data_IF_159204356534
#
_entry.id   IF_159204356534
#
_cell.length_a   1.000
_cell.length_b   1.000
_cell.length_c   1.000
_cell.angle_alpha   90.00
_cell.angle_beta   90.00
_cell.angle_gamma   90.00
#
_symmetry.space_group_name_H-M   'P 1'
#
loop_
_entity.id
_entity.type
_entity.pdbx_description
1 polymer ?
#
# COMPACT_ATOMS: atom_id res chain seq x y z
N UNK A 1 1.74 -0.60 29.97
CA UNK A 1 2.37 -0.98 28.74
C UNK A 1 1.92 -1.45 27.42
N UNK A 2 0.39 -1.19 27.79
CA UNK A 2 -0.95 -1.99 26.95
C UNK A 2 -1.74 -0.01 26.27
N UNK A 3 -1.71 0.84 26.34
CA UNK A 3 -1.62 2.05 25.96
C UNK A 3 -1.41 2.12 24.64
N UNK A 4 -0.53 1.49 24.13
CA UNK A 4 0.28 1.76 22.73
C UNK A 4 -0.80 0.66 21.26
N UNK A 5 -1.65 0.16 21.57
CA UNK A 5 -2.27 -0.91 20.45
C UNK A 5 -3.40 -1.00 19.98
N UNK A 6 -4.58 0.59 19.83
CA UNK A 6 -5.53 0.72 19.20
C UNK A 6 -5.37 1.40 17.74
N UNK A 7 -4.07 2.22 17.73
CA UNK A 7 -3.61 2.54 16.45
C UNK A 7 -3.09 2.45 15.58
N UNK A 8 -2.09 1.11 16.30
CA UNK A 8 -1.12 0.57 15.41
C UNK A 8 -1.32 -0.40 14.17
N UNK A 9 -2.59 -1.15 15.35
CA UNK A 9 -3.31 -2.16 14.56
C UNK A 9 -4.34 -1.38 12.91
N UNK A 10 -4.61 -0.52 13.51
CA UNK A 10 -5.80 0.41 12.58
C UNK A 10 -4.95 0.47 11.51
N UNK A 11 -3.72 1.17 11.50
CA UNK A 11 -2.65 1.02 10.37
C UNK A 11 -2.14 0.24 9.11
N UNK A 12 -1.60 -1.18 10.25
CA UNK A 12 -1.65 -2.61 9.58
C UNK A 12 -2.97 -2.70 8.76
N UNK A 13 -4.16 -2.37 9.52
CA UNK A 13 -5.70 -2.64 8.41
C UNK A 13 -5.46 -2.21 7.41
N UNK A 14 -5.40 -0.63 7.54
CA UNK A 14 -5.51 0.45 6.18
C UNK A 14 -4.72 0.08 4.55
N UNK A 15 -3.16 -0.89 5.15
CA UNK A 15 -2.10 -0.96 4.61
C UNK A 15 -3.25 -1.68 3.70
N UNK A 16 -3.25 -3.25 3.80
CA UNK A 16 -3.91 -4.39 2.74
C UNK A 16 -5.52 -3.73 2.08
N UNK A 17 -6.60 -2.93 2.89
CA UNK A 17 -6.90 -2.20 2.28
C UNK A 17 -6.72 -1.11 0.89
N UNK A 18 -5.92 -0.60 1.02
CA UNK A 18 -5.29 0.23 0.08
C UNK A 18 -4.85 -0.29 -0.87
N UNK A 19 -3.86 -1.75 -0.60
CA UNK A 19 -3.48 -2.82 -1.74
C UNK A 19 -4.77 -3.33 -2.84
N UNK A 20 -5.48 -3.59 -1.63
CA UNK A 20 -7.08 -3.78 -2.36
C UNK A 20 -7.90 -3.14 -3.36
N UNK A 21 -7.92 -1.54 -2.68
CA UNK A 21 -8.19 -0.65 -3.48
C UNK A 21 -7.58 -0.60 -5.06
N UNK A 22 -6.41 -0.34 -5.16
CA UNK A 22 -5.23 -0.60 -6.06
C UNK A 22 -5.46 -1.60 -6.85
N UNK A 23 -5.71 -2.12 -7.03
CA UNK A 23 -6.33 -3.46 -7.33
C UNK A 23 -7.65 -2.71 -8.53
N UNK A 24 -8.20 -2.56 -7.89
CA UNK A 24 -9.17 -1.87 -8.55
C UNK A 24 -9.04 -0.42 -10.04
N UNK A 25 -7.94 0.46 -9.00
CA UNK A 25 -8.04 1.54 -9.18
C UNK A 25 -6.38 2.05 -9.37
N UNK A 26 -5.64 1.30 -10.56
CA UNK A 26 -4.06 1.41 -10.69
C UNK A 26 -4.05 2.91 -11.11
N UNK A 27 -4.24 3.51 -10.39
CA UNK A 27 -3.44 4.93 -10.73
C UNK A 27 -3.44 5.72 -9.34
N UNK A 28 -2.21 6.18 -9.18
CA UNK A 28 -1.95 6.82 -7.97
C UNK A 28 -2.55 8.09 -7.53
N UNK A 29 -2.42 8.98 -8.33
CA UNK A 29 -2.99 10.16 -8.36
C UNK A 29 -4.86 9.94 -8.18
N UNK A 30 -5.08 9.34 -8.45
CA UNK A 30 -6.98 8.21 -8.84
C UNK A 30 -7.53 7.98 -7.41
N UNK A 31 -6.62 6.73 -7.17
CA UNK A 31 -6.52 6.49 -5.69
C UNK A 31 -6.27 7.67 -4.64
N UNK A 32 -5.62 7.95 -5.07
CA UNK A 32 -4.93 9.12 -3.17
C UNK A 32 -6.78 10.25 -3.39
N UNK A 33 -6.38 10.59 -4.93
CA UNK A 33 -8.27 11.61 -4.75
C UNK A 33 -9.26 10.59 -4.43
N UNK A 34 -9.54 9.87 -4.29
CA UNK A 34 -10.71 8.74 -3.92
C UNK A 34 -10.41 8.60 -2.91
N UNK A 35 -9.49 7.81 -2.08
CA UNK A 35 -9.52 7.00 -0.94
C UNK A 35 -9.02 8.04 -0.01
N UNK A 36 -7.72 9.59 0.37
CA UNK A 36 -7.43 10.25 0.88
C UNK A 36 -8.85 11.35 1.47
N UNK A 37 -9.82 11.52 1.05
CA UNK A 37 -11.07 12.28 1.36
C UNK A 37 -11.72 11.23 2.88
N UNK A 38 -11.66 10.27 2.93
CA UNK A 38 -11.73 8.69 3.75
C UNK A 38 -10.67 8.52 5.18
N UNK A 39 -9.52 8.54 4.19
CA UNK A 39 -8.78 7.58 5.35
C UNK A 39 -7.83 8.62 6.09
N UNK A 40 -8.31 10.46 5.71
CA UNK A 40 -7.72 11.53 6.82
C UNK A 40 -8.39 11.44 7.73
N UNK A 41 -9.80 11.37 7.82
CA UNK A 41 -10.73 11.62 9.31
C UNK A 41 -10.76 10.04 9.77
N UNK A 42 -10.82 9.03 8.87
CA UNK A 42 -10.10 7.91 9.85
C UNK A 42 -9.39 7.59 10.31
N UNK A 43 -8.09 7.88 9.67
CA UNK A 43 -6.69 8.31 10.95
C UNK A 43 -6.84 9.23 12.15
N UNK A 44 -7.40 10.58 11.70
CA UNK A 44 -7.52 11.28 12.98
C UNK A 44 -8.56 10.36 14.10
N UNK A 45 -9.61 9.83 13.47
CA UNK A 45 -10.34 9.04 14.85
C UNK A 45 -9.81 7.82 15.18
N UNK A 46 -8.79 7.18 14.63
CA UNK A 46 -7.90 6.18 15.36
C UNK A 46 -6.83 6.51 15.71
N UNK A 47 -6.36 7.77 15.24
CA UNK A 47 -4.98 8.20 16.76
C UNK A 47 -3.50 8.27 15.50
N UNK A 48 -4.22 7.91 14.27
CA UNK A 48 -2.64 7.58 13.63
C UNK A 48 -2.66 9.20 12.48
N UNK A 49 -1.74 9.89 12.66
CA UNK A 49 -1.59 11.17 11.59
C UNK A 49 -1.84 10.88 10.24
N UNK A 50 -2.02 12.22 9.74
CA UNK A 50 -2.09 11.98 8.39
C UNK A 50 -0.93 11.96 7.19
N UNK A 51 -0.09 11.88 7.84
CA UNK A 51 1.15 11.80 7.06
C UNK A 51 1.61 10.24 7.14
N UNK A 52 1.38 9.60 8.43
CA UNK A 52 1.63 8.19 8.41
C UNK A 52 0.50 7.67 7.53
N UNK A 53 -1.00 7.65 7.24
CA UNK A 53 -2.16 7.57 6.42
C UNK A 53 -1.31 7.58 5.13
N UNK A 54 -1.10 8.53 4.36
CA UNK A 54 -0.26 8.87 3.42
C UNK A 54 0.98 7.82 3.03
N UNK A 55 1.77 7.82 3.76
CA UNK A 55 2.66 6.50 4.00
C UNK A 55 2.44 5.37 3.41
N UNK A 56 0.56 5.10 4.07
CA UNK A 56 0.38 3.88 4.31
C UNK A 56 -0.07 3.38 2.64
N UNK A 57 -0.75 4.63 2.03
CA UNK A 57 -1.54 4.94 1.32
C UNK A 57 -0.36 4.68 0.16
N UNK A 58 1.12 5.41 0.26
CA UNK A 58 1.82 5.05 -0.74
C UNK A 58 2.60 4.05 -0.95
N UNK A 59 2.93 2.93 -0.02
CA UNK A 59 2.96 1.59 0.17
C UNK A 59 2.15 0.95 -0.37
N UNK A 60 0.92 0.73 -0.02
CA UNK A 60 -0.28 0.45 -0.81
C UNK A 60 0.04 0.44 -2.50
N UNK A 61 -0.44 1.55 -2.96
CA UNK A 61 -0.04 1.82 -4.34
C UNK A 61 0.79 1.07 -4.83
N UNK A 62 2.24 2.07 -4.42
CA UNK A 62 3.53 1.77 -5.40
C UNK A 62 3.98 0.37 -5.61
N UNK A 63 3.82 -0.57 -4.82
CA UNK A 63 4.05 -1.90 -5.18
C UNK A 63 3.74 -3.02 -5.42
N UNK A 64 2.62 -2.60 -5.55
CA UNK A 64 1.30 -3.48 -5.87
C UNK A 64 1.01 -3.48 -7.44
N UNK A 65 1.39 -2.01 -8.08
CA UNK A 65 1.49 -1.85 -9.54
C UNK A 65 1.94 -2.90 -10.34
N UNK A 66 3.53 -3.47 -9.48
CA UNK A 66 4.46 -4.61 -10.65
C UNK A 66 3.52 -6.17 -10.48
N UNK A 67 2.57 -5.93 -10.15
CA UNK A 67 2.21 -7.32 -9.42
C UNK A 67 0.56 -7.10 -10.49
N UNK A 68 -0.33 -6.55 -10.02
CA UNK A 68 -1.56 -6.34 -10.46
C UNK A 68 -1.60 -6.35 -11.62
N UNK A 69 -2.77 -7.50 -12.50
CA UNK A 69 -2.67 -7.34 -14.01
C UNK A 69 -3.74 -6.01 -14.55
N UNK A 70 -3.99 -5.18 -13.45
CA UNK A 70 -5.06 -4.09 -14.25
C UNK A 70 -4.22 -3.32 -14.20
N UNK A 71 -2.53 -2.60 -13.75
CA UNK A 71 -1.58 -2.34 -14.42
C UNK A 71 -1.54 -1.82 -15.84
N UNK A 72 -2.19 -1.21 -16.51
CA UNK A 72 -1.76 -0.85 -17.71
C UNK A 72 -0.40 -0.79 -17.89
N UNK A 73 0.27 0.37 -17.45
CA UNK A 73 2.08 -0.30 -17.91
C UNK A 73 2.93 -1.51 -17.71
N UNK A 74 2.49 -2.10 -16.43
CA UNK A 74 2.77 -3.32 -16.45
C UNK A 74 2.53 -4.48 -17.55
N UNK A 75 0.92 -4.79 -18.07
CA UNK A 75 0.92 -5.58 -18.92
C UNK A 75 1.46 -4.45 -20.57
N UNK A 76 2.12 -3.47 -20.68
CA UNK A 76 2.86 -3.08 -21.41
C UNK A 76 3.86 -3.26 -21.93
N UNK A 77 4.85 -3.17 -20.57
CA UNK A 77 5.56 -3.43 -20.17
C UNK A 77 6.15 -4.89 -20.60
N UNK A 78 5.60 -6.45 -20.01
CA UNK A 78 5.20 -7.34 -20.84
C UNK A 78 4.67 -7.60 -21.70
N UNK A 79 4.16 -6.83 -22.93
CA UNK A 79 3.73 -7.20 -23.99
C UNK A 79 5.46 -6.36 -24.75
N UNK A 80 5.71 -5.57 -24.72
CA UNK A 80 7.26 -5.52 -25.25
C UNK A 80 8.29 -6.69 -25.23
N UNK A 81 8.54 -6.85 -24.13
CA UNK A 81 9.64 -7.86 -23.38
C UNK A 81 9.21 -9.45 -24.05
N UNK A 82 8.16 -9.87 -24.22
CA UNK A 82 7.73 -11.08 -24.53
C UNK A 82 7.19 -12.22 -23.50
N UNK A 83 6.89 -11.03 -22.26
CA UNK A 83 7.21 -12.13 -21.10
C UNK A 83 5.41 -12.38 -20.85
N UNK A 84 5.06 -14.05 -20.63
CA UNK A 84 3.32 -13.97 -20.10
C UNK A 84 3.34 -13.74 -18.74
N UNK A 85 2.27 -13.23 -18.41
CA UNK A 85 1.99 -12.50 -17.09
C UNK A 85 2.13 -13.86 -15.69
N UNK A 86 1.76 -14.69 -16.37
CA UNK A 86 1.60 -15.59 -15.50
C UNK A 86 3.36 -16.09 -14.80
N UNK A 87 4.21 -16.23 -15.85
CA UNK A 87 5.79 -16.01 -15.52
C UNK A 87 6.21 -15.27 -14.28
N UNK A 88 5.71 -13.60 -15.01
CA UNK A 88 6.04 -12.87 -14.20
C UNK A 88 5.66 -12.74 -12.89
N UNK A 89 4.38 -13.23 -12.86
CA UNK A 89 3.88 -12.96 -11.11
C UNK A 89 4.33 -14.20 -10.48
N UNK A 90 4.66 -15.25 -10.76
CA UNK A 90 5.81 -16.35 -9.88
C UNK A 90 6.98 -15.67 -9.72
N UNK A 91 7.55 -15.35 -10.97
CA UNK A 91 8.99 -14.28 -10.40
C UNK A 91 8.91 -13.20 -9.28
N UNK A 92 7.85 -12.23 -8.95
CA UNK A 92 8.08 -11.04 -8.35
C UNK A 92 7.36 -11.21 -6.76
N UNK A 93 6.67 -12.40 -6.53
CA UNK A 93 6.11 -12.56 -5.59
C UNK A 93 6.72 -12.90 -4.53
N UNK A 94 7.79 -13.31 -4.33
CA UNK A 94 8.89 -13.54 -3.46
C UNK A 94 9.18 -11.99 -3.23
N UNK A 95 9.67 -11.17 -4.24
CA UNK A 95 9.73 -9.81 -3.67
C UNK A 95 8.51 -9.49 -3.25
N UNK A 96 7.28 -8.98 -3.64
CA UNK A 96 6.47 -8.61 -2.99
C UNK A 96 5.96 -8.72 -1.67
N UNK A 97 6.29 -9.85 -1.21
CA UNK A 97 6.17 -10.77 0.38
C UNK A 97 7.31 -10.00 0.88
N UNK A 98 8.70 -9.51 0.54
CA UNK A 98 9.54 -9.01 0.96
C UNK A 98 9.09 -7.54 0.98
N UNK A 99 9.06 -7.12 0.58
CA UNK A 99 8.36 -5.74 0.16
C UNK A 99 7.40 -5.31 1.24
N UNK A 100 5.95 -6.15 1.00
CA UNK A 100 5.04 -6.16 1.99
C UNK A 100 5.69 -6.10 3.65
N UNK A 101 6.33 -7.16 4.22
CA UNK A 101 7.11 -7.03 5.40
C UNK A 101 7.83 -5.81 5.45
N UNK A 102 8.64 -5.42 4.91
CA UNK A 102 9.35 -4.18 5.00
C UNK A 102 8.19 -3.17 5.28
N UNK A 103 7.39 -2.53 4.32
CA UNK A 103 6.16 -1.63 4.40
C UNK A 103 5.57 -1.95 6.12
N UNK A 104 5.40 -3.29 6.75
CA UNK A 104 4.94 -3.29 8.17
C UNK A 104 5.86 -2.82 8.85
N UNK A 105 7.14 -2.93 8.45
CA UNK A 105 8.47 -1.92 9.36
C UNK A 105 8.59 -0.60 9.55
N UNK A 106 8.37 -0.26 8.27
CA UNK A 106 8.75 0.81 7.96
C UNK A 106 6.99 1.62 8.52
N UNK A 107 6.11 1.27 8.57
CA UNK A 107 4.45 1.43 9.40
C UNK A 107 4.33 1.77 10.85
N UNK A 108 5.59 0.58 11.20
CA UNK A 108 5.88 0.27 12.91
C UNK A 108 6.84 1.46 13.16
N UNK A 109 8.16 1.46 12.44
CA UNK A 109 9.12 2.46 13.08
C UNK A 109 8.12 4.14 12.43
N UNK A 110 7.34 4.18 12.09
CA UNK A 110 6.78 5.86 11.44
C UNK A 110 5.65 6.50 12.89
N UNK A 111 4.98 5.07 12.89
CA UNK A 111 4.49 4.89 13.91
C UNK A 111 4.95 5.03 15.59
N UNK A 112 5.92 4.27 15.82
CA UNK A 112 6.71 4.43 17.29
C UNK A 112 7.72 5.75 17.59
N UNK A 113 8.18 6.73 15.91
CA UNK A 113 8.17 7.85 16.09
C UNK A 113 7.81 8.76 16.37
N UNK A 114 6.18 8.46 16.35
CA UNK A 114 5.22 9.71 16.02
C UNK A 114 5.69 10.65 15.04
N UNK A 115 5.54 10.07 13.57
CA UNK A 115 5.71 10.26 12.63
C UNK A 115 4.46 11.76 11.97
N UNK A 116 4.48 12.62 12.12
CA UNK A 116 3.35 13.47 11.87
C UNK A 116 3.55 14.77 10.95
#
# INVERSE_FOLDING_TARGET
AIGSLPSLLAAYVMYPIQMFINFFINSGSGQAALTMPILAPLGDLVGISRQLTVLIYQLGDGFSNAMFPTSGVLIACLGIAGVPYGKWLKWIIPLQIILFALSIGFITIASLIGWA
#
